data_IF_926570453227
#
_entry.id   IF_926570453227
#
_cell.length_a   1.000
_cell.length_b   1.000
_cell.length_c   1.000
_cell.angle_alpha   90.00
_cell.angle_beta   90.00
_cell.angle_gamma   90.00
#
_symmetry.space_group_name_H-M   'P 1'
#
loop_
_entity.id
_entity.type
_entity.pdbx_description
1 polymer ?
#
# COMPACT_ATOMS: atom_id res chain seq x y z
N UNK A 1 -47.71 60.65 -40.76
CA UNK A 1 -46.35 59.63 -39.84
C UNK A 1 -46.90 59.07 -38.67
N UNK A 2 -46.59 57.58 -39.00
CA UNK A 2 -46.36 56.97 -37.81
C UNK A 2 -45.67 55.77 -37.89
N UNK A 3 -44.64 56.38 -37.47
CA UNK A 3 -43.52 54.50 -37.66
C UNK A 3 -43.53 53.98 -36.20
N UNK A 4 -44.17 52.43 -36.59
CA UNK A 4 -44.09 50.73 -36.02
C UNK A 4 -43.42 51.43 -34.58
N UNK A 5 -44.14 50.79 -34.02
CA UNK A 5 -43.87 50.22 -32.50
C UNK A 5 -43.26 48.81 -32.68
N UNK A 6 -42.40 48.44 -32.33
CA UNK A 6 -41.96 46.96 -32.49
C UNK A 6 -42.10 46.55 -30.83
N UNK A 7 -43.48 45.67 -30.69
CA UNK A 7 -43.51 45.01 -29.46
C UNK A 7 -42.64 43.79 -29.60
N UNK A 8 -41.25 43.81 -29.06
CA UNK A 8 -40.76 42.79 -28.61
C UNK A 8 -41.23 42.27 -27.44
N UNK A 9 -41.38 40.58 -27.07
CA UNK A 9 -41.66 40.00 -26.28
C UNK A 9 -40.74 40.29 -25.25
N UNK A 10 -40.81 40.63 -23.87
CA UNK A 10 -39.66 40.01 -22.90
C UNK A 10 -39.40 39.17 -21.92
N UNK A 11 -40.00 37.92 -22.95
CA UNK A 11 -40.16 36.44 -22.18
C UNK A 11 -39.44 35.84 -22.41
N UNK A 12 -37.92 36.67 -22.96
CA UNK A 12 -36.16 35.68 -22.89
C UNK A 12 -36.30 35.62 -21.41
N UNK A 13 -36.35 34.17 -21.05
CA UNK A 13 -35.50 33.39 -20.44
C UNK A 13 -35.28 34.23 -19.15
N UNK A 14 -35.91 35.04 -18.00
CA UNK A 14 -35.37 34.96 -16.70
C UNK A 14 -34.87 34.30 -15.73
N UNK A 15 -34.18 33.74 -16.14
CA UNK A 15 -33.59 32.32 -14.73
C UNK A 15 -33.77 33.16 -13.58
N UNK A 16 -34.73 33.04 -12.79
CA UNK A 16 -34.96 33.47 -11.17
C UNK A 16 -34.20 33.31 -10.44
N UNK A 17 -33.31 34.31 -9.58
CA UNK A 17 -32.60 33.99 -8.73
C UNK A 17 -32.77 32.75 -7.65
N UNK A 18 -33.88 31.99 -7.77
CA UNK A 18 -34.05 31.22 -6.86
C UNK A 18 -34.28 30.15 -7.63
N UNK A 19 -34.25 29.97 -8.64
CA UNK A 19 -33.95 28.57 -9.46
C UNK A 19 -32.40 28.38 -9.80
N UNK A 20 -31.73 29.11 -10.26
CA UNK A 20 -30.56 29.24 -9.89
C UNK A 20 -29.71 28.87 -8.64
N UNK A 21 -30.10 29.23 -7.32
CA UNK A 21 -30.30 28.88 -6.25
C UNK A 21 -30.51 27.40 -5.97
N UNK A 22 -31.51 26.76 -6.55
CA UNK A 22 -31.97 25.50 -6.15
C UNK A 22 -30.71 24.71 -6.85
N UNK A 23 -30.57 25.00 -7.86
CA UNK A 23 -29.63 24.17 -8.89
C UNK A 23 -28.03 24.49 -8.45
N UNK A 24 -27.94 25.15 -8.07
CA UNK A 24 -26.16 25.30 -6.86
C UNK A 24 -26.39 24.04 -6.01
N UNK A 25 -27.44 24.34 -5.53
CA UNK A 25 -27.66 23.53 -3.78
C UNK A 25 -27.53 21.67 -4.72
N UNK A 26 -28.68 21.75 -5.65
CA UNK A 26 -28.56 20.26 -6.24
C UNK A 26 -27.03 19.79 -6.99
N UNK A 27 -26.22 21.07 -7.69
CA UNK A 27 -25.10 20.63 -7.82
C UNK A 27 -24.28 20.37 -6.43
N UNK A 28 -24.29 20.98 -5.36
CA UNK A 28 -23.34 20.90 -4.18
C UNK A 28 -24.30 19.42 -3.62
N UNK A 29 -25.31 19.35 -3.74
CA UNK A 29 -25.73 17.73 -3.05
C UNK A 29 -25.14 16.54 -3.81
N UNK A 30 -25.37 16.78 -5.19
CA UNK A 30 -24.83 15.67 -6.01
C UNK A 30 -23.23 15.40 -5.51
N UNK A 31 -22.48 16.59 -5.39
CA UNK A 31 -21.31 16.52 -5.19
C UNK A 31 -20.58 15.97 -3.52
N UNK A 32 -21.11 16.70 -2.75
CA UNK A 32 -21.31 15.64 -1.71
C UNK A 32 -21.39 14.20 -1.67
N UNK A 33 -22.58 13.70 -2.08
CA UNK A 33 -23.10 12.83 -1.97
C UNK A 33 -21.82 11.49 -2.47
N UNK A 34 -21.51 12.31 -3.69
CA UNK A 34 -19.83 11.72 -4.33
C UNK A 34 -19.07 11.17 -3.60
N UNK A 35 -18.63 12.17 -2.57
CA UNK A 35 -17.67 12.87 -1.59
C UNK A 35 -18.36 11.19 -0.62
N UNK A 36 -19.49 11.19 0.00
CA UNK A 36 -19.69 10.28 0.57
C UNK A 36 -19.65 8.61 0.24
N UNK A 37 -19.82 8.96 -0.44
CA UNK A 37 -19.67 7.29 -0.97
C UNK A 37 -18.36 6.90 -1.60
N UNK A 38 -17.51 7.84 -2.38
CA UNK A 38 -16.00 7.76 -2.07
C UNK A 38 -15.33 7.29 -0.33
N UNK A 39 -16.01 8.39 0.14
CA UNK A 39 -15.33 7.98 1.90
C UNK A 39 -16.05 6.57 2.19
N UNK A 40 -16.81 6.03 1.91
CA UNK A 40 -17.37 5.28 1.80
C UNK A 40 -16.70 3.82 1.46
N UNK A 41 -16.52 3.70 0.60
CA UNK A 41 -16.04 2.77 -0.12
C UNK A 41 -14.31 2.65 0.43
N UNK A 42 -13.21 3.98 0.35
CA UNK A 42 -12.70 3.98 0.84
C UNK A 42 -12.23 3.58 2.47
N UNK A 43 -13.53 3.43 3.64
CA UNK A 43 -13.57 3.10 4.77
C UNK A 43 -13.74 1.90 4.45
N UNK A 44 -14.69 1.11 3.19
CA UNK A 44 -14.74 -0.38 3.27
C UNK A 44 -13.59 -0.85 2.99
N UNK A 45 -12.44 -0.11 1.95
CA UNK A 45 -11.31 -1.12 1.91
C UNK A 45 -10.65 -1.20 3.15
N UNK A 46 -10.89 0.34 3.83
CA UNK A 46 -9.82 -0.06 5.15
C UNK A 46 -9.95 -1.04 6.34
N UNK A 47 -11.22 -1.21 6.06
CA UNK A 47 -11.65 -1.80 7.02
C UNK A 47 -11.72 -3.13 6.51
N UNK A 48 -11.97 -3.84 5.12
CA UNK A 48 -10.99 -4.92 4.94
C UNK A 48 -9.77 -5.24 5.17
N UNK A 49 -9.10 -4.38 4.61
CA UNK A 49 -7.55 -4.42 4.71
C UNK A 49 -7.31 -4.69 6.35
N UNK A 50 -8.01 -3.74 7.23
CA UNK A 50 -7.65 -3.79 8.62
C UNK A 50 -8.13 -5.45 9.07
N UNK A 51 -9.33 -6.02 8.83
CA UNK A 51 -9.69 -6.91 9.33
C UNK A 51 -8.63 -7.96 8.69
N UNK A 52 -8.19 -8.14 7.23
CA UNK A 52 -7.32 -8.90 6.88
C UNK A 52 -5.94 -9.21 7.80
N UNK A 53 -5.01 -7.70 8.19
CA UNK A 53 -4.32 -8.04 9.06
C UNK A 53 -4.07 -7.97 10.91
N UNK A 54 -5.93 -7.55 11.09
CA UNK A 54 -6.41 -7.69 12.53
C UNK A 54 -6.34 -9.63 12.55
N UNK A 55 -6.95 -9.99 11.47
CA UNK A 55 -6.94 -11.85 11.67
C UNK A 55 -5.35 -12.35 11.35
N UNK A 56 -4.42 -11.67 10.73
CA UNK A 56 -3.13 -12.26 10.93
C UNK A 56 -2.70 -11.60 12.43
N UNK A 57 -2.86 -10.82 13.25
CA UNK A 57 -2.68 -10.36 14.56
C UNK A 57 -2.95 -11.31 15.60
N UNK A 58 -4.11 -11.58 15.16
CA UNK A 58 -4.95 -12.68 16.21
C UNK A 58 -4.61 -13.85 16.13
N UNK A 59 -4.05 -14.14 14.84
CA UNK A 59 -3.65 -15.65 14.50
C UNK A 59 -2.30 -15.78 15.08
N UNK A 60 -1.28 -14.75 15.25
CA UNK A 60 0.24 -14.66 15.65
C UNK A 60 -0.34 -14.79 17.18
N UNK A 61 -0.81 -13.63 17.70
CA UNK A 61 -1.58 -13.81 19.65
C UNK A 61 -1.90 -15.36 19.67
N UNK A 62 -2.69 -15.77 19.29
CA UNK A 62 -3.10 -17.65 19.49
C UNK A 62 -1.88 -18.10 19.17
N UNK A 63 -0.92 -18.08 18.43
CA UNK A 63 0.23 -19.42 18.27
C UNK A 63 1.31 -18.37 19.54
N UNK A 64 1.13 -17.53 19.52
CA UNK A 64 2.20 -17.29 20.56
C UNK A 64 1.96 -17.45 22.32
N UNK A 65 0.11 -17.65 22.13
CA UNK A 65 -0.79 -17.91 23.70
C UNK A 65 -0.36 -19.32 23.67
N UNK A 66 -0.51 -20.33 22.38
CA UNK A 66 -0.07 -21.61 22.46
C UNK A 66 1.58 -22.54 22.81
N UNK A 67 2.65 -21.41 22.30
CA UNK A 67 3.86 -21.83 22.38
C UNK A 67 3.78 -21.20 23.98
N UNK A 68 3.28 -20.36 24.62
CA UNK A 68 2.92 -19.91 26.49
C UNK A 68 2.86 -21.32 27.24
N UNK A 69 1.22 -21.48 26.54
CA UNK A 69 0.71 -22.61 27.06
C UNK A 69 1.19 -23.62 27.37
N UNK A 70 1.88 -24.14 26.30
CA UNK A 70 2.99 -25.05 25.80
C UNK A 70 4.40 -24.71 26.92
N UNK A 71 4.71 -23.85 27.69
CA UNK A 71 5.63 -23.44 28.43
C UNK A 71 5.42 -23.58 29.82
N UNK A 72 4.14 -23.47 30.36
CA UNK A 72 3.25 -23.44 31.53
C UNK A 72 2.88 -24.79 32.35
N UNK A 73 3.20 -25.56 31.64
CA UNK A 73 3.52 -26.70 32.36
C UNK A 73 4.67 -27.33 32.46
N UNK A 74 5.60 -26.81 33.22
CA UNK A 74 6.81 -27.14 33.64
C UNK A 74 6.81 -25.87 35.41
N UNK A 75 5.98 -25.34 35.48
CA UNK A 75 6.08 -24.10 36.91
C UNK A 75 4.69 -25.07 37.43
N UNK A 76 4.25 -26.30 37.68
CA UNK A 76 3.48 -26.89 38.82
C UNK A 76 4.21 -27.91 39.32
N UNK A 77 4.56 -28.19 40.51
CA UNK A 77 5.17 -29.50 41.26
C UNK A 77 6.63 -29.67 41.20
N UNK A 78 7.33 -29.31 42.09
CA UNK A 78 8.23 -30.21 42.73
C UNK A 78 7.81 -31.70 43.05
N UNK A 79 8.04 -32.60 41.66
CA UNK A 79 8.05 -33.70 42.45
C UNK A 79 7.76 -34.88 41.14
N UNK A 80 8.89 -35.12 40.58
CA UNK A 80 8.59 -37.15 39.88
C UNK A 80 9.19 -36.42 38.66
N UNK A 81 10.80 -37.10 37.94
CA UNK A 81 10.94 -37.85 37.12
C UNK A 81 10.02 -37.54 35.50
N UNK A 82 11.31 -36.46 34.50
CA UNK A 82 10.25 -36.58 33.41
C UNK A 82 11.40 -35.71 32.72
N UNK A 83 12.33 -35.90 32.12
CA UNK A 83 13.64 -35.16 31.49
C UNK A 83 12.60 -35.73 30.23
N UNK A 84 12.17 -34.70 29.44
CA UNK A 84 11.73 -35.15 28.19
C UNK A 84 12.80 -35.77 27.09
N UNK A 85 12.42 -37.12 26.67
CA UNK A 85 13.84 -37.63 26.21
C UNK A 85 13.98 -36.92 25.25
N UNK A 86 15.46 -37.32 24.99
CA UNK A 86 16.47 -36.40 24.11
C UNK A 86 15.84 -36.24 22.92
N UNK A 87 15.32 -37.02 22.29
CA UNK A 87 14.60 -37.48 21.05
C UNK A 87 12.96 -36.77 20.67
N UNK A 88 12.59 -36.55 22.31
CA UNK A 88 11.29 -35.41 21.73
C UNK A 88 11.87 -34.13 21.67
N UNK A 89 12.62 -33.82 22.24
CA UNK A 89 13.38 -32.36 22.28
C UNK A 89 13.98 -32.18 21.13
N UNK A 90 14.67 -33.23 20.37
CA UNK A 90 15.26 -33.46 19.03
C UNK A 90 14.05 -33.17 17.50
N UNK A 91 13.11 -33.86 18.23
CA UNK A 91 11.90 -33.87 17.29
C UNK A 91 11.76 -32.69 16.77
N UNK A 92 10.86 -31.74 18.46
CA UNK A 92 10.37 -30.66 18.26
C UNK A 92 11.12 -29.50 17.99
N UNK A 93 12.37 -29.30 18.02
CA UNK A 93 13.64 -28.64 17.56
C UNK A 93 13.49 -29.06 16.45
N UNK A 94 13.57 -29.96 15.30
CA UNK A 94 13.63 -30.03 13.83
C UNK A 94 12.45 -29.76 13.35
N UNK A 95 11.39 -29.96 13.83
CA UNK A 95 10.14 -29.60 13.59
C UNK A 95 9.73 -27.64 13.74
N UNK A 96 10.83 -27.52 14.69
CA UNK A 96 10.70 -25.90 14.31
C UNK A 96 11.57 -25.44 13.23
N UNK A 97 12.38 -26.02 12.99
CA UNK A 97 13.68 -25.73 11.95
C UNK A 97 13.13 -25.95 10.82
N UNK A 98 12.51 -26.92 10.51
CA UNK A 98 11.33 -27.37 8.83
C UNK A 98 10.64 -26.52 9.09
N UNK A 99 9.33 -25.66 9.84
CA UNK A 99 8.81 -24.75 9.79
C UNK A 99 9.58 -23.23 9.39
N UNK A 100 10.66 -23.23 10.47
CA UNK A 100 11.20 -22.08 9.95
C UNK A 100 11.66 -21.66 8.52
N UNK A 101 12.44 -22.59 7.90
CA UNK A 101 12.89 -22.89 6.92
C UNK A 101 11.64 -22.94 5.61
N UNK A 102 10.55 -23.56 6.07
CA UNK A 102 9.09 -22.96 5.38
C UNK A 102 9.23 -21.58 5.03
N UNK A 103 8.85 -21.12 5.79
CA UNK A 103 8.64 -19.88 6.54
C UNK A 103 9.75 -18.73 5.37
N UNK A 104 10.70 -19.15 5.68
CA UNK A 104 11.99 -17.97 4.92
C UNK A 104 11.90 -18.82 3.69
N UNK A 105 11.66 -19.82 3.04
CA UNK A 105 11.71 -19.85 1.45
C UNK A 105 10.22 -18.94 1.29
N UNK A 106 8.85 -18.83 2.01
CA UNK A 106 7.71 -18.56 1.89
C UNK A 106 8.13 -16.63 1.14
N UNK A 107 8.81 -16.47 2.23
CA UNK A 107 9.43 -14.93 2.89
C UNK A 107 10.39 -14.72 1.20
N UNK A 108 11.58 -15.77 0.94
CA UNK A 108 12.00 -15.22 -0.54
C UNK A 108 11.67 -14.99 -1.77
N UNK A 109 10.39 -15.70 -1.96
CA UNK A 109 9.41 -16.22 -2.88
C UNK A 109 8.94 -14.90 -3.04
N UNK A 110 8.60 -13.52 -2.05
CA UNK A 110 7.88 -12.65 -2.10
C UNK A 110 8.68 -11.51 -2.42
N UNK A 111 10.10 -11.60 -2.73
CA UNK A 111 11.06 -11.00 -3.44
C UNK A 111 11.29 -10.50 -5.02
N UNK A 112 10.54 -9.23 -4.81
CA UNK A 112 10.88 -9.31 -6.69
C UNK A 112 12.47 -8.54 -7.15
N UNK A 113 12.40 -8.94 -8.00
CA UNK A 113 13.91 -8.46 -9.01
C UNK A 113 13.74 -7.29 -9.79
N UNK A 114 14.06 -6.01 -9.34
CA UNK A 114 13.48 -4.74 -10.13
C UNK A 114 15.16 -4.03 -10.91
N UNK A 115 14.77 -3.87 -12.39
CA UNK A 115 15.67 -3.39 -13.01
C UNK A 115 15.60 -1.83 -12.81
N UNK A 116 16.54 -1.20 -12.86
CA UNK A 116 16.72 -0.13 -12.64
C UNK A 116 17.89 0.76 -13.58
N UNK A 117 17.05 1.21 -14.52
CA UNK A 117 18.29 2.38 -15.88
C UNK A 117 18.85 3.65 -14.95
N UNK A 118 20.06 3.61 -14.41
CA UNK A 118 21.11 4.64 -14.01
C UNK A 118 21.03 5.68 -15.56
N UNK A 119 21.05 7.06 -15.41
CA UNK A 119 21.93 8.09 -16.33
C UNK A 119 23.08 7.81 -17.07
N UNK A 120 24.03 6.53 -16.29
CA UNK A 120 24.89 6.63 -16.89
C UNK A 120 24.64 5.67 -18.39
N UNK A 121 23.30 4.84 -18.21
CA UNK A 121 22.73 3.87 -18.99
C UNK A 121 22.90 2.57 -18.68
N UNK A 122 23.57 2.36 -17.18
CA UNK A 122 23.88 0.73 -16.81
C UNK A 122 22.79 0.52 -15.92
N UNK A 123 22.39 -0.68 -16.11
CA UNK A 123 21.54 -1.50 -15.18
C UNK A 123 21.54 -2.02 -13.70
N UNK A 124 20.71 -1.63 -12.93
CA UNK A 124 20.96 -2.42 -11.77
C UNK A 124 19.96 -3.04 -11.36
N UNK A 125 20.49 -3.94 -10.48
CA UNK A 125 19.29 -4.77 -10.27
C UNK A 125 18.66 -4.73 -8.54
N UNK A 126 17.78 -4.49 -8.76
CA UNK A 126 17.69 -4.30 -7.29
C UNK A 126 16.29 -5.25 -6.69
N UNK A 127 16.58 -5.83 -4.88
CA UNK A 127 15.79 -6.86 -4.66
C UNK A 127 14.78 -6.16 -3.69
N UNK A 128 13.80 -6.38 -3.20
CA UNK A 128 12.70 -5.47 -2.65
C UNK A 128 11.51 -6.85 -2.57
N UNK A 129 11.00 -6.47 -1.61
CA UNK A 129 9.86 -7.38 -1.10
C UNK A 129 8.92 -6.66 -1.76
N UNK A 130 7.73 -7.50 -2.03
CA UNK A 130 6.46 -7.00 -3.22
C UNK A 130 5.31 -6.19 -2.22
N UNK A 131 5.50 -6.02 -0.90
CA UNK A 131 4.78 -5.62 -0.05
C UNK A 131 5.48 -4.21 0.53
N UNK A 132 6.65 -3.87 -0.02
CA UNK A 132 7.34 -2.85 0.16
C UNK A 132 6.53 -1.47 -0.37
N UNK A 133 7.13 -0.27 0.67
CA UNK A 133 6.78 0.82 0.04
C UNK A 133 7.39 1.38 -1.48
N UNK A 134 6.93 2.15 -2.01
CA UNK A 134 7.84 3.32 -2.83
C UNK A 134 9.16 4.02 -2.18
N UNK A 135 8.87 4.16 -1.10
CA UNK A 135 9.83 5.37 -0.29
C UNK A 135 10.92 3.99 0.10
N UNK A 136 10.59 2.85 0.40
CA UNK A 136 12.10 1.84 0.25
C UNK A 136 12.96 1.43 -1.06
N UNK A 137 11.88 1.75 -1.87
CA UNK A 137 12.45 1.15 -3.17
C UNK A 137 13.41 2.35 -3.98
N UNK A 138 12.90 3.42 -3.25
CA UNK A 138 13.63 4.87 -3.24
C UNK A 138 14.91 5.32 -2.67
N UNK A 139 14.89 4.76 -1.06
CA UNK A 139 16.12 4.74 -0.66
C UNK A 139 17.04 3.76 -1.34
N UNK A 140 16.61 2.19 -1.73
CA UNK A 140 17.47 1.66 -2.37
C UNK A 140 18.24 2.05 -3.42
N UNK A 141 17.63 2.31 -4.14
CA UNK A 141 17.92 3.05 -5.82
C UNK A 141 18.88 4.25 -5.37
N UNK A 142 18.78 5.23 -4.15
CA UNK A 142 19.47 6.40 -3.78
C UNK A 142 20.68 6.15 -3.30
N UNK A 143 20.71 4.92 -2.28
CA UNK A 143 22.09 4.39 -1.76
C UNK A 143 22.91 3.85 -3.14
N UNK A 144 22.35 3.33 -4.18
CA UNK A 144 23.19 2.53 -5.03
C UNK A 144 23.92 3.62 -6.07
N UNK A 145 22.99 4.66 -6.28
CA UNK A 145 23.15 5.23 -7.36
C UNK A 145 23.76 6.86 -6.92
N UNK A 146 24.22 7.12 -5.32
CA UNK A 146 24.24 7.86 -5.29
C UNK A 146 23.98 8.98 -5.04
N UNK A 147 22.46 9.40 -5.20
CA UNK A 147 21.78 10.60 -5.67
C UNK A 147 20.70 10.57 -4.34
N UNK A 148 21.24 12.06 -4.03
CA UNK A 148 20.24 12.48 -3.01
C UNK A 148 18.58 12.35 -3.59
N UNK A 149 17.10 11.85 -2.74
CA UNK A 149 16.26 11.54 -2.63
C UNK A 149 15.44 12.96 -3.67
N UNK A 150 15.49 14.31 -3.48
CA UNK A 150 15.75 15.42 -3.75
C UNK A 150 15.49 15.78 -4.83
N UNK A 151 16.52 14.97 -5.44
CA UNK A 151 16.88 15.49 -6.91
C UNK A 151 17.04 14.42 -7.97
N UNK A 152 16.05 13.06 -7.32
CA UNK A 152 15.88 11.97 -8.63
C UNK A 152 14.50 11.69 -8.54
N UNK A 153 14.21 11.16 -9.21
CA UNK A 153 13.03 10.44 -9.90
C UNK A 153 13.34 9.24 -10.52
N UNK A 154 11.86 8.46 -10.20
CA UNK A 154 12.06 7.44 -10.93
C UNK A 154 10.67 7.07 -11.73
N UNK A 155 10.77 6.68 -12.79
CA UNK A 155 9.53 6.50 -13.90
C UNK A 155 9.91 4.84 -13.77
N UNK A 156 8.43 4.74 -13.97
CA UNK A 156 7.89 2.75 -14.27
C UNK A 156 6.99 3.45 -15.53
N UNK A 157 6.77 2.94 -16.36
CA UNK A 157 6.22 3.06 -17.47
C UNK A 157 5.93 4.41 -17.77
N UNK A 158 4.67 5.35 -17.24
CA UNK A 158 4.08 6.65 -17.48
C UNK A 158 3.77 7.22 -16.04
N UNK A 159 4.08 6.10 -14.90
CA UNK A 159 3.74 6.38 -13.58
C UNK A 159 5.17 6.91 -12.81
N UNK A 160 4.98 8.14 -12.21
CA UNK A 160 6.23 8.76 -12.08
C UNK A 160 5.96 8.09 -9.97
N UNK A 161 6.76 7.47 -9.81
CA UNK A 161 7.57 7.05 -8.87
C UNK A 161 8.06 8.21 -7.67
N UNK A 162 7.35 8.76 -6.78
CA UNK A 162 7.97 10.18 -5.23
C UNK A 162 8.13 9.70 -4.15
N UNK A 163 8.95 9.80 -3.83
CA UNK A 163 9.03 9.38 -2.52
C UNK A 163 8.47 10.05 -1.53
N UNK A 164 8.09 9.86 -0.40
CA UNK A 164 6.50 10.12 0.56
C UNK A 164 5.22 10.32 -0.20
N UNK A 165 4.88 9.85 -1.11
CA UNK A 165 3.55 9.50 -1.39
C UNK A 165 2.66 8.28 -0.58
N UNK A 166 3.94 7.97 0.51
CA UNK A 166 2.74 6.72 0.85
C UNK A 166 1.84 5.23 0.47
N UNK A 167 2.73 5.50 -0.97
CA UNK A 167 1.76 4.31 -1.48
C UNK A 167 3.01 2.67 -1.49
N UNK A 168 2.26 2.24 -2.04
CA UNK A 168 2.35 0.55 -2.17
C UNK A 168 3.13 0.38 -3.32
N UNK A 169 4.36 -0.67 -3.77
CA UNK A 169 4.45 -1.17 -5.00
C UNK A 169 3.65 -1.47 -5.63
N UNK A 170 2.31 -2.45 -4.94
CA UNK A 170 1.31 -2.54 -5.33
C UNK A 170 0.49 -2.39 -6.47
N UNK A 171 0.53 -1.06 -5.90
CA UNK A 171 -0.54 -0.09 -6.45
C UNK A 171 -0.27 0.60 -7.97
N UNK A 172 1.22 0.41 -8.09
CA UNK A 172 1.56 0.61 -9.08
C UNK A 172 1.73 -0.57 -9.90
N UNK A 173 1.01 -1.81 -10.03
CA UNK A 173 1.33 -2.77 -10.39
C UNK A 173 2.73 -3.48 -11.22
N UNK A 174 3.46 -2.89 -10.53
CA UNK A 174 5.36 -3.71 -10.50
C UNK A 174 5.21 -4.86 -10.44
N UNK A 175 5.74 -5.86 -11.46
CA UNK A 175 6.11 -6.99 -11.52
C UNK A 175 7.31 -7.18 -11.22
N UNK A 176 8.15 -8.33 -11.20
CA UNK A 176 9.18 -9.17 -11.19
C UNK A 176 9.89 -8.80 -12.91
N UNK A 177 11.05 -8.15 -12.58
CA UNK A 177 11.76 -7.87 -13.67
C UNK A 177 11.20 -6.71 -14.43
N UNK A 178 10.44 -6.31 -13.87
CA UNK A 178 9.79 -4.51 -13.93
C UNK A 178 11.60 -3.93 -14.57
N UNK A 179 11.25 -2.92 -15.55
CA UNK A 179 12.54 -1.73 -15.22
C UNK A 179 12.15 -0.30 -15.78
N UNK A 180 12.91 0.62 -14.18
CA UNK A 180 12.37 1.66 -14.05
C UNK A 180 13.27 2.37 -14.45
N UNK A 181 13.15 3.57 -14.94
CA UNK A 181 13.86 4.62 -15.71
C UNK A 181 14.29 5.65 -14.35
N UNK A 182 15.55 5.97 -14.08
CA UNK A 182 16.32 6.63 -13.07
C UNK A 182 16.72 8.40 -14.15
N UNK A 183 15.72 9.15 -13.55
CA UNK A 183 15.97 10.29 -14.01
C UNK A 183 16.06 11.74 -12.86
N UNK A 184 17.09 12.65 -13.15
CA UNK A 184 17.59 14.06 -12.47
C UNK A 184 16.29 14.69 -12.55
N UNK A 185 16.07 15.71 -11.39
CA UNK A 185 15.40 17.17 -11.49
C UNK A 185 16.46 17.74 -11.46
N UNK A 186 16.41 18.00 -12.87
CA UNK A 186 17.36 19.94 -12.58
C UNK A 186 16.69 20.70 -11.49
N UNK A 187 17.70 21.17 -10.86
CA UNK A 187 18.09 22.33 -9.97
C UNK A 187 18.67 23.48 -10.83
N UNK A 188 17.41 24.43 -10.92
CA UNK A 188 18.19 25.65 -11.45
C UNK A 188 18.54 26.79 -10.48
#
# INVERSE_FOLDING_TARGET
MAKRKRTGDPDEDVVTMSTLRELLDNQKKELTGLMEVQERNFRSFMETVMVTTNRRLDDLIREVQDVKGSMQYSQGDTGGAGTPCKEEREQRIAKIESHVAQLRADYESNILRLLVKGLDGKTTVIRIHKDATVDRLCREVSQRHNIPLGQMRILYTTKQLEYGAGKYLSDYDIQDKSTLFLVLRLCG
#
